data_IF_206334859093
#
_entry.id   IF_206334859093
#
_cell.length_a   1.000
_cell.length_b   1.000
_cell.length_c   1.000
_cell.angle_alpha   90.00
_cell.angle_beta   90.00
_cell.angle_gamma   90.00
#
_symmetry.space_group_name_H-M   'P 1'
#
loop_
_entity.id
_entity.type
_entity.pdbx_description
1 polymer ?
#
# COMPACT_ATOMS: atom_id res chain seq x y z
N UNK A 1 9.07 5.45 -2.97
CA UNK A 1 7.85 5.65 -2.84
C UNK A 1 7.37 4.93 -1.22
N UNK A 2 6.54 5.55 -0.62
CA UNK A 2 6.47 5.50 0.96
C UNK A 2 5.16 4.66 0.94
N UNK A 3 5.06 3.37 1.89
CA UNK A 3 3.90 2.79 1.95
C UNK A 3 3.95 2.09 2.99
N UNK A 4 2.25 1.64 3.43
CA UNK A 4 2.18 0.98 4.77
C UNK A 4 2.02 -0.68 4.45
N UNK A 5 2.41 -1.37 4.95
CA UNK A 5 2.12 -3.07 4.85
C UNK A 5 1.27 -3.61 5.84
N UNK A 6 0.35 -4.28 5.64
CA UNK A 6 -0.30 -5.12 6.58
C UNK A 6 0.80 -5.27 7.98
N UNK A 7 1.67 -5.77 7.39
CA UNK A 7 2.42 -6.70 9.04
C UNK A 7 3.77 -6.32 8.52
N UNK A 8 4.66 -6.51 9.40
CA UNK A 8 5.82 -6.30 9.44
C UNK A 8 6.92 -7.44 8.88
N UNK A 9 6.06 -8.75 7.94
CA UNK A 9 6.46 -9.21 7.19
C UNK A 9 6.27 -8.84 5.69
N UNK A 10 6.00 -7.55 5.68
CA UNK A 10 6.21 -6.89 4.15
C UNK A 10 5.80 -7.18 2.96
N UNK A 11 4.59 -8.25 3.13
CA UNK A 11 4.03 -9.03 2.07
C UNK A 11 2.69 -8.25 1.52
N UNK A 12 1.88 -7.71 1.81
CA UNK A 12 1.25 -6.70 1.19
C UNK A 12 0.88 -5.40 1.83
N UNK A 13 0.99 -4.61 0.60
CA UNK A 13 0.58 -3.73 0.57
C UNK A 13 -0.39 -3.01 0.87
N UNK A 14 -0.72 -1.59 1.88
CA UNK A 14 -2.39 -1.11 2.31
C UNK A 14 -2.36 -0.36 1.90
N UNK A 15 -1.53 0.67 1.88
CA UNK A 15 -1.52 2.08 1.81
C UNK A 15 -0.44 2.35 0.73
N UNK A 16 -1.00 3.64 0.17
CA UNK A 16 0.81 4.02 -0.31
C UNK A 16 0.44 6.05 0.06
N UNK A 17 1.93 6.37 0.14
CA UNK A 17 1.48 7.61 0.45
C UNK A 17 3.00 8.34 -0.58
N UNK A 18 2.88 10.12 -0.43
CA UNK A 18 3.25 10.79 -1.15
C UNK A 18 4.97 10.96 -0.25
N UNK A 19 4.79 10.45 1.31
CA UNK A 19 6.07 11.12 1.85
C UNK A 19 6.25 9.97 3.59
N UNK A 20 6.94 9.96 3.92
CA UNK A 20 6.90 9.30 5.23
C UNK A 20 5.96 9.56 6.45
N UNK A 21 5.40 8.72 6.85
CA UNK A 21 3.90 8.86 7.80
C UNK A 21 4.25 8.95 9.26
N UNK A 22 3.68 9.09 10.17
CA UNK A 22 3.89 9.18 11.66
C UNK A 22 3.79 7.39 11.70
N UNK A 23 5.33 7.06 12.56
CA UNK A 23 5.21 5.33 12.76
C UNK A 23 4.35 4.54 14.02
N UNK A 24 3.54 5.20 14.99
CA UNK A 24 2.56 5.06 15.92
C UNK A 24 1.31 5.00 15.25
N UNK A 25 1.09 5.96 14.13
CA UNK A 25 -0.67 6.02 13.41
C UNK A 25 -0.65 5.46 12.46
N UNK A 26 0.66 4.75 11.76
CA UNK A 26 0.65 4.02 10.86
C UNK A 26 1.86 3.39 10.89
N UNK A 27 2.02 2.33 11.33
CA UNK A 27 2.76 1.01 11.85
C UNK A 27 3.01 0.52 10.68
N UNK A 28 4.40 -0.06 10.29
CA UNK A 28 4.98 -1.14 9.29
C UNK A 28 4.97 -0.67 7.79
N UNK A 29 5.77 0.63 8.09
CA UNK A 29 6.11 1.90 6.89
C UNK A 29 7.48 0.98 6.47
N UNK A 30 7.28 1.19 5.04
CA UNK A 30 8.15 0.99 4.50
C UNK A 30 8.57 1.77 3.11
N UNK A 31 10.21 1.82 2.40
CA UNK A 31 10.29 2.46 1.57
C UNK A 31 10.31 1.31 0.26
N UNK A 32 10.07 1.99 -0.31
CA UNK A 32 9.96 0.78 -1.64
C UNK A 32 10.17 1.43 -3.14
N UNK A 33 10.77 0.69 -4.08
CA UNK A 33 10.93 1.35 -5.21
C UNK A 33 9.74 1.16 -6.42
N UNK A 34 9.70 2.15 -7.39
CA UNK A 34 8.49 2.47 -7.87
C UNK A 34 7.45 1.55 -8.71
N UNK A 35 8.19 0.44 -9.38
CA UNK A 35 7.54 -0.60 -10.25
C UNK A 35 7.63 -1.76 -8.55
N UNK A 36 7.86 -1.83 -8.05
CA UNK A 36 8.09 -2.74 -6.72
C UNK A 36 6.20 -4.16 -6.69
N UNK A 37 6.38 -4.89 -7.22
CA UNK A 37 5.33 -6.20 -7.49
C UNK A 37 4.52 -5.89 -6.74
N UNK A 38 4.36 -5.60 -5.47
CA UNK A 38 3.62 -5.37 -4.09
C UNK A 38 2.47 -4.26 -4.35
N UNK A 39 3.29 -3.20 -4.89
CA UNK A 39 2.29 -1.84 -5.33
C UNK A 39 1.43 -2.00 -6.68
N UNK A 40 2.36 -2.69 -7.39
CA UNK A 40 1.50 -2.90 -8.47
C UNK A 40 0.26 -4.20 -8.43
N UNK A 41 0.37 -4.73 -7.76
CA UNK A 41 -0.33 -5.30 -7.08
C UNK A 41 -2.03 -4.89 -6.27
N UNK A 42 -1.40 -4.13 -5.35
CA UNK A 42 -2.25 -2.85 -4.44
C UNK A 42 -3.40 -2.04 -5.36
N UNK A 43 -2.29 -1.85 -6.73
CA UNK A 43 -2.90 -0.47 -7.18
C UNK A 43 -4.21 -1.83 -8.24
N UNK A 44 -3.99 -2.71 -8.78
CA UNK A 44 -4.61 -3.35 -9.35
C UNK A 44 -5.79 -3.81 -8.85
N UNK A 45 -5.91 -4.29 -7.66
CA UNK A 45 -7.13 -4.98 -6.93
C UNK A 45 -7.65 -3.48 -6.32
N UNK A 46 -7.10 -2.16 -6.15
CA UNK A 46 -7.71 -0.89 -5.49
C UNK A 46 -8.88 -0.82 -6.79
N UNK A 47 -7.93 -0.45 -8.20
CA UNK A 47 -9.06 -1.05 -9.53
C UNK A 47 -9.74 -1.53 -9.80
N UNK A 48 -10.02 -3.22 -9.16
CA UNK A 48 -10.78 -3.80 -9.12
C UNK A 48 -12.11 -3.23 -8.10
N UNK A 49 -11.42 -2.85 -7.08
CA UNK A 49 -12.54 -2.52 -6.07
C UNK A 49 -13.30 -1.54 -6.56
N UNK A 50 -12.66 -0.52 -7.08
CA UNK A 50 -13.39 1.01 -7.50
C UNK A 50 -14.04 0.64 -8.75
N UNK A 51 -13.80 -0.60 -9.42
CA UNK A 51 -15.10 -1.20 -10.47
C UNK A 51 -16.17 -1.91 -10.17
N UNK A 52 -16.45 -1.71 -8.80
CA UNK A 52 -17.69 -2.74 -8.27
C UNK A 52 -18.42 -1.67 -7.78
N UNK A 53 -20.04 -1.31 -8.45
CA UNK A 53 -20.80 -0.68 -8.20
C UNK A 53 -21.07 -0.36 -6.73
N UNK A 54 -20.76 0.29 -5.90
CA UNK A 54 -21.34 0.42 -4.24
C UNK A 54 -22.96 -0.23 -4.08
N UNK A 55 -23.52 -0.92 -3.28
CA UNK A 55 -24.58 -0.85 -2.75
C UNK A 55 -25.74 -0.19 -2.67
#
# INVERSE_FOLDING_TARGET
>A
MFVQFESEEEREVVSIFSCRQDDEAYPNQGEVAEHDPRVEAFIKLSGELAGIPKP
#
